data_IF_380431798040
#
_entry.id   IF_380431798040
#
_cell.length_a   1.000
_cell.length_b   1.000
_cell.length_c   1.000
_cell.angle_alpha   90.00
_cell.angle_beta   90.00
_cell.angle_gamma   90.00
#
_symmetry.space_group_name_H-M   'P 1'
#
loop_
_entity.id
_entity.type
_entity.pdbx_description
1 polymer ?
#
# COMPACT_ATOMS: atom_id res chain seq x y z
N UNK A 1 55.92 -10.56 32.33
CA UNK A 1 57.15 -10.25 31.74
C UNK A 1 56.52 -8.64 31.51
N UNK A 2 56.78 -7.69 31.60
CA UNK A 2 56.51 -6.47 31.01
C UNK A 2 55.12 -5.71 30.62
N UNK A 3 54.61 -4.97 31.49
CA UNK A 3 53.54 -3.81 31.21
C UNK A 3 54.64 -3.02 29.82
N UNK A 4 53.49 -2.30 29.37
CA UNK A 4 53.57 -0.90 29.03
C UNK A 4 52.03 -0.17 28.12
N UNK A 5 51.92 0.76 28.82
CA UNK A 5 50.36 1.99 28.50
C UNK A 5 51.81 2.92 27.94
N UNK A 6 51.20 3.22 26.99
CA UNK A 6 51.96 4.85 26.44
C UNK A 6 50.35 5.96 26.15
N UNK A 7 50.15 7.00 26.52
CA UNK A 7 49.45 7.73 26.45
C UNK A 7 49.94 8.59 25.33
N UNK A 8 49.24 9.76 24.88
CA UNK A 8 49.40 10.55 24.13
C UNK A 8 48.47 11.56 24.03
N UNK A 9 48.96 12.85 25.07
CA UNK A 9 47.53 14.17 24.77
C UNK A 9 48.35 14.86 24.33
N UNK A 10 47.53 15.64 23.32
CA UNK A 10 48.26 16.99 22.56
C UNK A 10 47.64 17.86 22.50
N UNK A 11 47.22 18.76 22.99
CA UNK A 11 47.10 19.97 23.29
C UNK A 11 47.64 21.17 22.02
N UNK A 12 46.62 22.38 22.20
CA UNK A 12 47.17 23.65 21.41
C UNK A 12 46.69 23.90 19.79
N UNK A 13 46.96 24.38 19.16
CA UNK A 13 45.98 26.09 19.61
C UNK A 13 45.24 26.67 18.50
N UNK A 14 44.79 27.69 19.18
CA UNK A 14 43.80 28.45 18.22
C UNK A 14 44.55 30.13 17.93
N UNK A 15 44.58 31.01 17.07
CA UNK A 15 44.49 31.99 17.32
C UNK A 15 42.97 32.82 16.16
N UNK A 16 42.60 33.71 16.39
CA UNK A 16 41.57 34.76 16.40
C UNK A 16 41.57 35.44 15.04
N UNK A 17 40.89 36.11 14.77
CA UNK A 17 40.34 37.22 14.00
C UNK A 17 40.67 37.94 12.83
N UNK A 18 39.92 38.17 11.74
CA UNK A 18 40.06 39.43 11.01
C UNK A 18 39.00 39.40 10.14
N UNK A 19 38.04 41.00 11.59
CA UNK A 19 36.98 41.69 10.76
C UNK A 19 37.20 42.09 8.97
N UNK A 20 36.31 42.42 8.22
CA UNK A 20 36.03 43.15 7.48
C UNK A 20 34.55 42.72 6.48
N UNK A 21 33.76 43.89 6.38
CA UNK A 21 33.39 45.05 5.44
C UNK A 21 31.98 44.30 4.36
N UNK A 22 30.98 45.07 4.66
CA UNK A 22 29.80 45.27 3.63
C UNK A 22 30.32 45.79 2.82
N UNK A 23 29.31 45.07 1.52
CA UNK A 23 29.02 46.13 0.37
C UNK A 23 27.87 45.56 -0.39
N UNK A 24 26.98 46.82 -0.42
CA UNK A 24 25.44 47.10 -0.56
C UNK A 24 25.46 47.03 -2.50
N UNK A 25 24.78 45.75 -3.07
CA UNK A 25 24.77 46.79 -4.39
C UNK A 25 22.88 46.00 -5.07
N UNK A 26 21.86 46.94 -5.13
CA UNK A 26 20.85 47.03 -5.73
C UNK A 26 21.31 47.14 -7.15
N UNK A 27 20.32 46.30 -8.06
CA UNK A 27 20.19 46.72 -9.00
C UNK A 27 19.73 45.77 -10.24
N UNK A 28 18.16 46.21 -10.51
CA UNK A 28 17.32 45.72 -11.66
C UNK A 28 17.47 44.06 -12.57
N UNK A 29 16.70 43.29 -12.27
CA UNK A 29 15.14 43.68 -13.34
C UNK A 29 15.35 43.07 -14.54
N UNK A 30 14.63 42.08 -15.45
CA UNK A 30 13.94 42.26 -16.60
C UNK A 30 15.28 41.32 -17.64
N UNK A 31 14.74 40.04 -17.50
CA UNK A 31 13.94 39.91 -19.34
C UNK A 31 13.98 38.70 -19.30
N UNK A 32 12.79 38.09 -20.29
CA UNK A 32 12.75 36.77 -20.62
C UNK A 32 11.90 35.63 -19.76
N UNK A 33 10.62 34.76 -20.03
CA UNK A 33 10.32 34.67 -20.97
C UNK A 33 10.17 33.46 -21.32
N UNK A 34 9.43 32.50 -20.88
CA UNK A 34 9.40 31.31 -21.29
C UNK A 34 8.23 30.53 -19.80
N UNK A 35 6.73 30.90 -19.62
CA UNK A 35 5.79 30.17 -19.01
C UNK A 35 5.63 29.25 -19.70
N UNK A 36 6.36 27.96 -19.07
CA UNK A 36 6.20 26.60 -19.93
C UNK A 36 4.81 26.48 -18.99
N UNK A 37 3.97 26.48 -19.44
CA UNK A 37 2.64 25.68 -19.32
C UNK A 37 2.70 24.39 -18.64
N UNK A 38 2.34 24.21 -18.00
CA UNK A 38 2.79 22.70 -17.12
C UNK A 38 1.04 22.65 -17.19
N UNK A 39 1.05 21.60 -18.40
CA UNK A 39 -0.52 21.08 -18.24
C UNK A 39 -1.00 20.44 -17.05
N UNK A 40 -2.32 21.19 -16.39
CA UNK A 40 -2.36 20.98 -15.18
C UNK A 40 -3.16 19.92 -15.32
N UNK A 41 -2.30 18.68 -14.78
CA UNK A 41 -2.99 17.43 -14.60
C UNK A 41 -4.47 17.22 -14.04
N UNK A 42 -5.50 17.22 -14.72
CA UNK A 42 -6.89 17.19 -14.10
C UNK A 42 -6.72 15.78 -12.82
N UNK A 43 -6.54 16.33 -11.53
CA UNK A 43 -6.67 15.15 -10.68
C UNK A 43 -8.63 14.64 -9.80
N UNK A 44 -9.19 14.22 -11.78
CA UNK A 44 -10.00 13.83 -11.28
C UNK A 44 -10.17 12.40 -10.81
N UNK A 45 -10.83 11.93 -9.89
CA UNK A 45 -10.97 10.76 -9.01
C UNK A 45 -10.48 9.29 -9.23
N UNK A 46 -8.95 10.03 -9.90
CA UNK A 46 -8.11 8.71 -9.55
C UNK A 46 -7.52 8.26 -8.63
N UNK A 47 -7.84 7.43 -7.86
CA UNK A 47 -7.52 6.79 -6.66
C UNK A 47 -6.02 6.02 -6.84
N UNK A 48 -5.95 5.07 -7.58
CA UNK A 48 -5.21 4.07 -7.50
C UNK A 48 -4.16 4.13 -8.59
N UNK A 49 -2.89 3.67 -8.59
CA UNK A 49 -1.64 3.75 -9.83
C UNK A 49 -2.01 2.88 -11.02
N UNK A 50 -3.17 1.71 -10.98
CA UNK A 50 -4.09 1.42 -12.09
C UNK A 50 -4.71 2.13 -13.13
N UNK A 51 -5.05 3.50 -12.26
CA UNK A 51 -5.72 4.12 -13.24
C UNK A 51 -5.23 5.21 -14.03
N UNK A 52 -4.36 5.34 -13.52
CA UNK A 52 -3.42 6.64 -14.50
C UNK A 52 -3.22 7.03 -15.61
N UNK A 53 -3.84 7.76 -16.25
CA UNK A 53 -3.85 7.23 -17.82
C UNK A 53 -2.70 8.77 -18.32
N UNK A 54 -2.25 8.98 -19.63
CA UNK A 54 -1.91 9.74 -20.09
C UNK A 54 -2.10 11.16 -19.39
N UNK A 55 -3.54 11.59 -19.25
CA UNK A 55 -4.00 12.72 -19.29
C UNK A 55 -4.41 12.95 -17.73
N UNK A 56 -4.57 12.08 -17.04
CA UNK A 56 -5.20 11.84 -14.88
C UNK A 56 -3.80 10.86 -14.71
N UNK A 57 -3.34 11.62 -13.74
CA UNK A 57 -2.72 11.26 -12.65
C UNK A 57 -3.50 10.88 -10.98
N UNK A 58 -3.19 9.80 -10.49
CA UNK A 58 -3.57 9.67 -9.10
C UNK A 58 -2.58 10.84 -8.01
N UNK A 59 -3.10 11.23 -6.99
CA UNK A 59 -2.73 12.46 -6.43
C UNK A 59 -1.29 12.21 -6.00
N UNK A 60 -1.30 10.66 -5.45
CA UNK A 60 -0.21 10.37 -4.42
C UNK A 60 0.98 10.08 -5.62
N UNK A 61 0.89 9.99 -7.02
CA UNK A 61 1.95 9.72 -7.98
C UNK A 61 2.16 11.48 -8.03
N UNK A 62 1.64 11.99 -8.30
CA UNK A 62 2.04 13.74 -8.67
C UNK A 62 2.78 14.24 -7.00
N UNK A 63 2.62 13.69 -6.39
CA UNK A 63 2.78 14.26 -5.25
C UNK A 63 4.58 13.57 -4.88
N UNK A 64 4.35 12.12 -5.00
CA UNK A 64 6.17 11.52 -5.14
C UNK A 64 7.01 12.18 -6.05
N UNK A 65 6.23 12.23 -7.33
CA UNK A 65 7.18 12.18 -8.32
C UNK A 65 7.29 13.75 -8.91
N UNK A 66 6.36 15.11 -8.03
CA UNK A 66 6.95 16.04 -7.90
C UNK A 66 8.25 16.72 -6.98
N UNK A 67 8.82 15.51 -5.76
CA UNK A 67 9.28 15.83 -5.38
C UNK A 67 10.77 15.14 -5.64
N UNK A 68 10.93 14.41 -6.55
CA UNK A 68 12.03 13.70 -7.03
C UNK A 68 12.85 14.84 -8.54
N UNK A 69 13.88 15.22 -7.87
CA UNK A 69 14.76 16.09 -8.84
C UNK A 69 15.10 15.38 -10.31
N UNK A 70 14.92 16.52 -10.68
CA UNK A 70 14.84 16.35 -12.23
C UNK A 70 16.48 15.59 -12.88
N UNK A 71 17.35 15.40 -12.17
CA UNK A 71 18.39 14.85 -12.70
C UNK A 71 18.36 13.70 -11.97
N UNK A 72 17.10 13.17 -10.95
CA UNK A 72 17.78 11.72 -10.43
C UNK A 72 16.62 10.84 -11.38
N UNK A 73 15.43 11.77 -11.84
CA UNK A 73 14.49 10.69 -12.55
C UNK A 73 14.75 9.68 -13.43
N UNK A 74 15.52 8.93 -13.39
CA UNK A 74 16.04 7.33 -14.40
C UNK A 74 14.76 6.47 -14.34
N UNK A 75 14.96 5.64 -15.36
CA UNK A 75 14.11 4.65 -15.70
C UNK A 75 13.53 3.42 -14.03
N UNK A 76 15.10 3.48 -13.60
CA UNK A 76 14.92 2.85 -12.50
C UNK A 76 14.08 3.69 -11.12
N UNK A 77 14.75 4.72 -11.02
CA UNK A 77 13.92 5.71 -9.55
C UNK A 77 12.85 5.51 -9.97
N UNK A 78 12.13 5.70 -11.21
CA UNK A 78 10.78 6.08 -11.68
C UNK A 78 9.75 4.88 -11.01
N UNK A 79 10.86 3.15 -11.29
CA UNK A 79 10.15 2.26 -11.15
C UNK A 79 9.83 1.81 -9.58
N UNK A 80 10.99 2.42 -8.74
CA UNK A 80 11.29 1.97 -7.52
C UNK A 80 9.95 2.61 -7.28
N UNK A 81 10.23 4.09 -7.47
CA UNK A 81 8.85 4.65 -6.97
C UNK A 81 7.15 4.39 -7.11
N UNK A 82 7.25 3.78 -8.31
CA UNK A 82 5.94 2.82 -8.35
C UNK A 82 6.13 1.99 -7.57
N UNK A 83 6.89 0.92 -7.16
CA UNK A 83 6.91 0.23 -6.02
C UNK A 83 6.84 0.67 -4.99
N UNK A 84 6.84 1.78 -4.56
CA UNK A 84 6.59 2.34 -3.19
C UNK A 84 5.10 2.67 -3.37
N UNK A 85 4.55 2.90 -4.41
CA UNK A 85 3.60 3.43 -4.12
C UNK A 85 2.29 2.30 -4.65
N UNK A 86 2.46 1.40 -4.97
CA UNK A 86 2.04 -0.15 -4.96
C UNK A 86 1.84 -0.89 -3.31
N UNK A 87 3.45 -0.62 -3.08
CA UNK A 87 3.31 -1.08 -1.67
C UNK A 87 2.18 -0.60 -0.42
N UNK A 88 2.60 1.28 -0.73
CA UNK A 88 1.51 2.10 -0.02
C UNK A 88 0.28 1.46 -0.05
N UNK A 89 -0.27 1.34 -1.63
CA UNK A 89 -1.66 0.87 -1.47
C UNK A 89 -2.30 -0.46 -1.55
N UNK A 90 -1.26 -1.35 -0.86
CA UNK A 90 -1.34 -2.52 0.03
C UNK A 90 -1.36 -2.36 1.08
N UNK A 91 -0.86 -1.17 1.84
CA UNK A 91 -0.94 -1.19 3.17
C UNK A 91 0.34 -1.14 3.84
N UNK A 92 1.58 -1.18 3.00
CA UNK A 92 3.12 -0.92 3.85
C UNK A 92 3.17 0.46 3.48
N UNK A 93 3.57 1.02 4.41
CA UNK A 93 4.48 2.25 4.63
C UNK A 93 5.96 2.06 5.24
N UNK A 94 6.79 3.16 4.87
CA UNK A 94 8.42 3.10 5.20
C UNK A 94 8.40 3.17 6.42
N UNK A 95 9.02 2.72 7.23
CA UNK A 95 9.07 2.27 8.78
C UNK A 95 9.77 3.77 9.20
N UNK A 96 9.95 4.55 9.23
CA UNK A 96 9.89 5.95 9.57
C UNK A 96 9.17 6.97 9.49
N UNK A 97 8.22 6.58 8.69
CA UNK A 97 6.73 7.38 9.06
C UNK A 97 6.02 7.26 10.06
N UNK A 98 6.44 6.12 10.76
CA UNK A 98 5.46 5.86 12.39
C UNK A 98 6.34 5.95 13.31
N UNK A 99 5.59 7.25 13.83
CA UNK A 99 5.76 7.73 15.14
C UNK A 99 5.42 6.95 15.78
N UNK A 100 6.16 6.16 16.59
CA UNK A 100 5.44 5.56 18.37
C UNK A 100 4.54 6.56 19.04
N UNK A 101 3.88 6.12 18.86
CA UNK A 101 2.83 7.24 20.03
C UNK A 101 1.89 7.76 19.76
N UNK A 102 1.01 6.96 18.65
CA UNK A 102 -0.34 7.36 18.07
C UNK A 102 -0.78 6.14 17.39
N UNK A 103 -1.60 4.89 18.36
CA UNK A 103 -2.30 4.35 18.31
C UNK A 103 -3.61 4.57 17.69
N UNK A 104 -3.84 5.04 17.24
CA UNK A 104 -4.89 5.41 16.34
C UNK A 104 -6.07 4.31 16.05
N UNK A 105 -7.11 3.46 16.87
CA UNK A 105 -7.60 2.29 17.05
C UNK A 105 -7.70 1.96 15.70
N UNK A 106 -7.10 0.67 15.21
CA UNK A 106 -7.21 0.04 13.62
C UNK A 106 -8.19 0.85 12.97
N UNK A 107 -8.18 1.75 11.89
CA UNK A 107 -8.39 2.41 10.92
C UNK A 107 -8.35 1.39 9.39
N UNK A 108 -8.81 0.38 9.47
CA UNK A 108 -8.28 -0.54 8.24
C UNK A 108 -8.41 0.22 7.19
N UNK A 109 -8.00 0.02 5.99
CA UNK A 109 -7.46 0.71 4.76
C UNK A 109 -6.16 1.45 4.91
N UNK A 110 -5.63 1.32 4.00
CA UNK A 110 -4.60 2.74 3.65
C UNK A 110 -5.33 3.44 3.46
N UNK A 111 -6.48 4.62 3.87
CA UNK A 111 -6.98 4.88 3.49
C UNK A 111 -6.14 6.62 2.23
N UNK A 112 -6.74 6.57 1.13
CA UNK A 112 -6.24 7.72 0.25
C UNK A 112 -5.36 8.82 0.97
N UNK A 113 -6.32 9.86 2.12
CA UNK A 113 -5.29 10.84 2.39
C UNK A 113 -3.93 9.97 3.03
N UNK A 114 -3.62 9.08 3.88
CA UNK A 114 -2.74 8.01 4.59
C UNK A 114 -1.48 7.78 3.47
N UNK A 115 -2.45 7.40 1.96
CA UNK A 115 -1.37 7.43 0.89
C UNK A 115 -0.83 8.78 0.21
N UNK A 116 -1.66 9.52 0.61
CA UNK A 116 -1.09 10.99 0.41
C UNK A 116 -0.16 11.46 0.80
N UNK A 117 0.19 10.98 2.57
CA UNK A 117 0.81 11.72 3.56
C UNK A 117 2.24 10.96 3.02
N UNK A 118 1.85 9.74 3.33
CA UNK A 118 3.25 9.03 3.01
C UNK A 118 4.29 9.34 1.75
N UNK A 119 3.27 9.12 0.70
CA UNK A 119 3.71 9.96 -0.60
C UNK A 119 4.28 11.10 -0.10
N UNK A 120 4.14 11.98 0.08
CA UNK A 120 4.50 13.56 1.11
C UNK A 120 5.88 13.48 1.83
N UNK A 121 6.09 12.08 2.88
CA UNK A 121 6.98 12.24 3.83
C UNK A 121 7.91 11.50 3.24
N UNK A 122 7.69 10.29 2.66
CA UNK A 122 9.39 9.55 2.54
C UNK A 122 10.26 10.10 2.00
N UNK A 123 11.42 9.71 2.71
CA UNK A 123 12.68 10.27 2.20
C UNK A 123 13.33 9.98 0.46
N UNK A 124 13.18 11.70 -0.11
CA UNK A 124 13.75 11.10 -1.57
C UNK A 124 15.25 10.20 -1.50
N UNK A 125 15.65 10.33 -1.02
CA UNK A 125 16.71 9.27 -0.82
C UNK A 125 16.82 8.01 -1.01
N UNK A 126 16.02 7.64 0.00
CA UNK A 126 15.11 6.51 -0.14
C UNK A 126 14.91 5.76 -1.53
N UNK A 127 14.38 6.72 -2.47
CA UNK A 127 13.77 6.16 -3.57
C UNK A 127 14.91 5.66 -4.71
N UNK A 128 15.90 6.89 -4.71
CA UNK A 128 16.84 7.20 -5.07
C UNK A 128 17.70 5.14 -5.42
N UNK A 129 17.88 4.97 -6.38
CA UNK A 129 18.78 3.40 -6.88
C UNK A 129 19.93 4.01 -6.41
N UNK A 130 20.86 3.43 -5.26
CA UNK A 130 22.20 3.97 -4.59
C UNK A 130 22.77 2.39 -5.02
N UNK A 131 23.38 2.46 -6.72
CA UNK A 131 24.23 1.07 -6.61
C UNK A 131 23.30 0.13 -7.36
N UNK A 132 23.26 -1.36 -7.81
CA UNK A 132 22.95 -2.15 -8.09
C UNK A 132 22.01 -3.18 -6.94
N UNK A 133 22.37 -3.37 -5.68
CA UNK A 133 21.92 -3.56 -4.42
C UNK A 133 21.22 -2.77 -3.76
N UNK A 134 19.82 -3.23 -2.93
CA UNK A 134 18.75 -1.97 -2.42
C UNK A 134 18.48 -3.05 -1.41
N UNK A 135 17.82 -2.72 0.00
CA UNK A 135 17.38 -2.84 1.24
C UNK A 135 16.68 -1.74 1.53
N UNK A 136 15.13 -2.12 1.48
CA UNK A 136 14.62 -1.14 2.11
C UNK A 136 13.40 -1.84 2.94
N UNK A 137 13.40 -1.01 4.08
CA UNK A 137 12.53 -1.83 5.39
C UNK A 137 10.98 -0.89 4.92
N UNK A 138 10.44 -1.97 5.48
CA UNK A 138 8.73 -1.59 5.25
C UNK A 138 7.75 -2.00 6.50
N UNK A 139 6.71 -1.42 7.25
CA UNK A 139 5.87 -1.81 8.19
C UNK A 139 4.71 -1.98 7.44
N UNK A 140 3.53 -3.11 7.54
CA UNK A 140 2.51 -2.88 7.39
C UNK A 140 1.63 -2.48 8.23
N UNK A 141 0.65 -1.60 8.02
CA UNK A 141 -0.03 -0.54 8.84
C UNK A 141 -0.61 -1.28 9.81
N UNK A 142 -0.58 -0.74 11.05
CA UNK A 142 -0.86 -1.17 12.23
C UNK A 142 0.08 -2.18 13.12
N UNK A 143 0.60 -2.83 12.20
CA UNK A 143 1.51 -4.11 12.78
C UNK A 143 2.78 -3.06 12.82
N UNK A 144 3.88 -3.66 14.08
CA UNK A 144 5.07 -3.24 14.10
C UNK A 144 6.16 -3.99 13.56
N UNK A 145 5.48 -5.15 12.62
CA UNK A 145 6.48 -6.48 12.61
C UNK A 145 7.30 -5.65 10.59
N UNK A 146 8.46 -5.40 10.62
CA UNK A 146 9.19 -5.46 9.35
C UNK A 146 9.02 -5.54 8.39
N UNK A 147 9.20 -5.38 7.15
CA UNK A 147 9.41 -6.24 5.90
C UNK A 147 10.23 -5.53 5.51
N UNK A 148 11.15 -6.33 4.67
CA UNK A 148 12.64 -6.07 3.48
C UNK A 148 12.32 -6.47 2.23
N UNK A 149 12.12 -4.75 1.44
CA UNK A 149 12.29 -5.01 -0.06
C UNK A 149 13.57 -4.64 -0.58
N UNK A 150 14.18 -5.81 -0.85
CA UNK A 150 15.47 -6.19 -1.69
C UNK A 150 15.11 -5.61 -3.45
N UNK A 151 15.69 -4.64 -3.74
CA UNK A 151 16.06 -4.14 -5.30
C UNK A 151 17.29 -5.09 -5.75
N UNK A 152 17.21 -5.90 -6.94
CA UNK A 152 18.82 -5.65 -7.42
C UNK A 152 18.70 -5.37 -8.81
N UNK A 153 19.35 -4.46 -9.27
CA UNK A 153 19.08 -4.52 -10.77
C UNK A 153 20.18 -5.23 -11.81
N UNK A 154 19.68 -6.34 -12.86
CA UNK A 154 20.07 -6.89 -13.44
C UNK A 154 20.28 -6.44 -15.10
N UNK A 155 20.91 -6.12 -15.56
CA UNK A 155 21.10 -6.22 -17.42
C UNK A 155 19.32 -5.00 -17.66
N UNK A 156 19.15 -3.89 -17.20
CA UNK A 156 17.81 -3.71 -17.61
C UNK A 156 16.95 -4.32 -16.86
N UNK A 157 16.10 -4.99 -16.08
CA UNK A 157 16.11 -5.71 -15.60
C UNK A 157 15.78 -5.62 -13.73
N UNK A 158 14.43 -5.01 -12.93
CA UNK A 158 14.75 -5.04 -11.76
C UNK A 158 14.09 -6.54 -10.73
N UNK A 159 14.85 -6.83 -10.44
CA UNK A 159 14.57 -8.08 -9.95
C UNK A 159 14.11 -7.81 -8.46
N UNK A 160 13.21 -8.03 -7.66
CA UNK A 160 12.36 -7.42 -6.64
C UNK A 160 12.57 -8.89 -5.83
N UNK A 161 12.90 -8.24 -4.62
CA UNK A 161 12.28 -9.64 -3.44
C UNK A 161 11.73 -8.75 -2.33
N UNK A 162 10.11 -9.13 -1.66
CA UNK A 162 9.99 -8.64 -0.91
C UNK A 162 9.57 -9.63 0.62
N UNK A 163 9.87 -9.45 1.84
CA UNK A 163 10.20 -10.31 2.45
C UNK A 163 9.74 -10.10 3.51
N UNK A 164 8.78 -10.88 4.45
CA UNK A 164 7.94 -10.33 5.90
C UNK A 164 9.22 -10.92 7.19
N UNK A 165 9.08 -10.33 8.03
CA UNK A 165 10.38 -11.05 8.77
C UNK A 165 9.97 -12.04 9.24
N UNK A 166 10.55 -12.83 9.49
CA UNK A 166 10.82 -14.34 10.12
C UNK A 166 9.86 -15.48 8.66
N UNK A 167 9.71 -14.76 7.62
CA UNK A 167 8.80 -16.00 6.68
C UNK A 167 9.16 -16.06 5.30
N UNK A 168 9.17 -16.29 4.48
CA UNK A 168 9.78 -16.51 3.22
C UNK A 168 9.53 -15.14 2.55
N UNK A 169 10.64 -14.95 1.57
CA UNK A 169 9.64 -13.82 0.38
C UNK A 169 9.40 -14.11 -0.37
N UNK A 170 9.01 -13.08 -1.43
CA UNK A 170 8.33 -13.13 -2.57
C UNK A 170 8.93 -12.36 -3.49
N UNK A 171 9.76 -13.01 -5.24
CA UNK A 171 10.28 -12.32 -5.43
C UNK A 171 9.34 -12.41 -7.10
N UNK A 172 10.09 -11.55 -7.83
CA UNK A 172 9.74 -10.72 -9.16
C UNK A 172 10.69 -10.45 -9.78
N UNK A 173 10.79 -9.84 -11.26
CA UNK A 173 11.30 -9.91 -11.69
C UNK A 173 10.83 -8.85 -13.03
N UNK A 174 11.13 -7.61 -12.90
CA UNK A 174 10.07 -6.58 -14.10
C UNK A 174 11.62 -5.62 -14.98
N UNK A 175 11.31 -5.51 -16.37
CA UNK A 175 11.41 -5.07 -17.34
C UNK A 175 11.64 -3.68 -17.34
N UNK A 176 12.92 -3.21 -16.95
CA UNK A 176 12.66 -1.92 -16.60
C UNK A 176 12.07 -1.21 -18.10
N UNK A 177 12.62 -1.21 -18.83
CA UNK A 177 12.60 -0.58 -20.33
C UNK A 177 10.65 -0.89 -20.83
N UNK A 178 10.14 -2.09 -20.53
CA UNK A 178 8.88 -2.31 -20.60
C UNK A 178 7.89 -1.45 -19.77
N UNK A 179 8.21 -0.99 -19.04
CA UNK A 179 6.93 0.09 -17.95
C UNK A 179 7.71 0.95 -18.33
N UNK A 180 8.86 1.60 -18.21
CA UNK A 180 9.40 3.15 -18.40
C UNK A 180 10.45 3.23 -19.98
N UNK A 181 9.76 3.27 -20.78
CA UNK A 181 11.08 3.13 -21.42
C UNK A 181 11.81 4.62 -22.16
N UNK A 182 10.99 5.36 -22.21
CA UNK A 182 11.55 6.73 -22.17
C UNK A 182 11.30 7.78 -21.06
N UNK A 183 11.97 8.37 -20.46
CA UNK A 183 11.59 9.65 -19.17
C UNK A 183 11.62 10.67 -20.24
N UNK A 184 10.03 11.25 -20.30
CA UNK A 184 9.35 12.49 -20.88
C UNK A 184 9.35 13.31 -19.55
N UNK A 185 10.58 14.52 -19.86
CA UNK A 185 10.62 15.82 -19.07
C UNK A 185 9.37 16.58 -18.49
N UNK A 186 9.16 16.37 -19.91
CA UNK A 186 7.59 17.57 -19.75
C UNK A 186 6.29 17.05 -18.94
N UNK A 187 6.33 15.72 -18.98
CA UNK A 187 5.37 15.09 -18.78
C UNK A 187 5.67 13.41 -17.82
N UNK A 188 6.08 13.61 -16.95
CA UNK A 188 6.56 12.22 -16.18
C UNK A 188 5.37 11.19 -16.67
N UNK A 189 4.11 11.47 -16.74
CA UNK A 189 3.01 10.59 -17.38
C UNK A 189 3.51 9.49 -18.45
N UNK A 190 3.74 10.23 -19.50
CA UNK A 190 3.36 9.84 -20.80
C UNK A 190 5.40 8.82 -20.36
N UNK A 191 6.06 8.93 -19.63
CA UNK A 191 7.34 7.77 -19.36
C UNK A 191 6.51 6.48 -18.76
N UNK A 192 5.25 5.88 -18.43
CA UNK A 192 4.81 5.32 -17.81
C UNK A 192 3.84 4.59 -19.20
N UNK A 193 4.22 3.02 -18.66
CA UNK A 193 3.45 2.19 -20.21
C UNK A 193 2.72 1.00 -18.94
N UNK A 194 1.90 0.43 -19.51
CA UNK A 194 1.60 -1.13 -18.95
C UNK A 194 0.93 -0.79 -17.50
N UNK A 195 1.32 0.31 -16.91
CA UNK A 195 0.30 0.57 -15.27
C UNK A 195 -0.29 -0.27 -14.65
N UNK A 196 -1.88 -0.66 -15.31
CA UNK A 196 -2.62 -1.63 -14.83
C UNK A 196 -2.25 -2.83 -15.06
N UNK A 197 -1.66 -3.70 -15.77
CA UNK A 197 -0.54 -4.82 -15.84
C UNK A 197 0.34 -4.90 -15.23
N UNK A 198 1.32 -3.95 -14.41
CA UNK A 198 2.16 -3.65 -13.38
C UNK A 198 1.53 -3.75 -12.32
N UNK A 199 0.66 -3.16 -11.81
CA UNK A 199 -0.08 -2.57 -10.78
C UNK A 199 -0.57 -4.22 -10.19
N UNK A 200 -1.55 -4.80 -11.18
CA UNK A 200 -1.99 -6.44 -10.71
C UNK A 200 -0.81 -7.42 -10.92
N UNK A 201 0.33 -7.36 -11.35
CA UNK A 201 1.27 -8.42 -11.75
C UNK A 201 1.67 -8.41 -10.28
N UNK A 202 2.31 -6.62 -9.85
CA UNK A 202 3.05 -6.81 -8.76
C UNK A 202 2.20 -6.95 -7.49
N UNK A 203 1.41 -6.58 -7.33
CA UNK A 203 0.57 -7.03 -5.91
C UNK A 203 0.04 -8.13 -5.73
N UNK A 204 -0.27 -8.74 -6.80
CA UNK A 204 -0.67 -9.99 -6.72
C UNK A 204 0.65 -11.23 -6.35
N UNK A 205 1.96 -10.80 -7.32
CA UNK A 205 2.93 -11.72 -6.66
C UNK A 205 3.61 -11.49 -6.00
N UNK A 206 3.70 -10.06 -5.26
CA UNK A 206 4.77 -9.96 -4.44
C UNK A 206 4.14 -9.22 -2.81
N UNK A 207 3.20 -8.32 -3.18
CA UNK A 207 2.73 -7.82 -2.05
C UNK A 207 1.48 -8.39 -1.01
N UNK A 208 0.77 -8.61 -2.08
CA UNK A 208 -0.65 -9.22 -1.19
C UNK A 208 -0.16 -10.99 -1.03
N UNK A 209 0.50 -11.82 -1.47
CA UNK A 209 0.86 -12.52 -0.84
C UNK A 209 1.97 -13.08 0.86
N UNK A 210 2.46 -11.62 0.69
CA UNK A 210 4.03 -11.14 1.58
C UNK A 210 2.62 -10.74 2.53
N UNK A 211 1.33 -9.89 2.42
CA UNK A 211 0.74 -9.68 3.88
C UNK A 211 -0.49 -10.82 4.20
N UNK A 212 -0.76 -11.63 3.13
CA UNK A 212 -1.80 -13.05 3.79
C UNK A 212 -0.92 -13.68 4.47
N UNK A 213 0.83 -14.10 4.19
CA UNK A 213 1.24 -15.16 4.70
C UNK A 213 1.68 -14.51 6.53
N UNK A 214 1.93 -13.22 6.18
CA UNK A 214 1.75 -12.51 7.97
C UNK A 214 0.45 -12.44 8.49
N UNK A 215 -0.28 -12.17 8.24
CA UNK A 215 -1.68 -12.41 8.63
C UNK A 215 -2.42 -13.77 8.80
N UNK A 216 -1.81 -14.36 8.23
CA UNK A 216 -2.07 -15.88 8.64
C UNK A 216 -1.71 -16.18 9.74
N UNK A 217 -0.42 -16.08 10.14
CA UNK A 217 0.38 -16.61 11.08
C UNK A 217 0.39 -15.19 12.16
N UNK A 218 0.47 -14.26 12.37
CA UNK A 218 0.07 -13.24 13.19
C UNK A 218 -1.25 -12.98 13.85
N UNK A 219 -2.67 -13.32 13.24
CA UNK A 219 -4.25 -12.98 13.42
C UNK A 219 -4.58 -14.35 13.57
N UNK A 220 -4.39 -15.00 14.28
CA UNK A 220 -5.69 -16.29 15.78
C UNK A 220 -6.38 -15.33 16.28
N UNK A 221 -5.95 -13.92 16.35
CA UNK A 221 -7.17 -12.79 17.55
C UNK A 221 -7.69 -12.05 16.75
N UNK A 222 -7.23 -11.41 15.22
CA UNK A 222 -7.83 -10.52 14.81
C UNK A 222 -7.97 -10.51 13.69
N UNK A 223 -9.70 -10.23 12.70
CA UNK A 223 -9.88 -10.22 11.53
C UNK A 223 -9.25 -9.75 10.42
N UNK A 224 -9.03 -10.17 8.95
CA UNK A 224 -8.37 -9.71 8.24
C UNK A 224 -9.00 -8.34 7.75
N UNK A 225 -7.93 -7.08 7.58
CA UNK A 225 -7.76 -5.56 7.59
C UNK A 225 -8.71 -5.15 7.01
N UNK A 226 -9.23 -5.91 5.54
CA UNK A 226 -9.93 -5.20 4.62
C UNK A 226 -11.36 -5.41 4.67
N UNK A 227 -11.40 -6.13 6.18
CA UNK A 227 -13.01 -6.34 6.64
C UNK A 227 -12.81 -5.80 8.03
N UNK A 228 -12.23 -4.97 8.65
CA UNK A 228 -12.13 -4.09 10.04
C UNK A 228 -12.64 -3.10 9.44
N UNK A 229 -12.40 -2.86 8.50
CA UNK A 229 -12.21 -1.13 7.66
C UNK A 229 -14.12 -1.11 7.02
N UNK A 230 -14.32 -2.07 6.53
CA UNK A 230 -15.49 -2.25 5.65
C UNK A 230 -16.66 -1.55 6.14
N UNK A 231 -17.41 -0.80 5.78
CA UNK A 231 -18.68 -0.20 6.55
C UNK A 231 -19.76 -1.48 6.93
N UNK A 232 -20.22 -1.20 7.67
CA UNK A 232 -21.59 -2.24 7.89
C UNK A 232 -22.46 -2.51 6.80
N UNK A 233 -22.63 -1.73 5.83
CA UNK A 233 -23.75 -1.45 5.14
C UNK A 233 -22.77 -2.58 3.78
N UNK A 234 -21.94 -2.71 3.93
CA UNK A 234 -21.22 -3.46 2.93
C UNK A 234 -20.72 -4.91 3.05
N UNK A 235 -20.04 -4.90 4.81
CA UNK A 235 -20.41 -5.97 5.03
C UNK A 235 -21.60 -6.94 5.68
N UNK A 236 -22.76 -6.34 5.25
CA UNK A 236 -23.77 -7.04 5.66
C UNK A 236 -23.92 -7.64 4.01
N UNK A 237 -23.31 -6.85 3.30
CA UNK A 237 -23.99 -7.30 1.35
C UNK A 237 -23.24 -8.18 1.02
N UNK A 238 -21.77 -8.13 1.70
CA UNK A 238 -21.03 -9.38 1.65
C UNK A 238 -21.41 -10.69 2.15
N UNK A 239 -21.90 -9.99 3.16
CA UNK A 239 -22.05 -11.79 4.13
C UNK A 239 -23.18 -12.42 3.36
N UNK A 240 -24.17 -11.90 3.15
CA UNK A 240 -25.32 -12.45 2.37
C UNK A 240 -25.18 -12.57 1.73
N UNK A 241 -24.15 -12.70 0.50
CA UNK A 241 -23.61 -13.15 -0.53
C UNK A 241 -22.45 -14.35 -0.08
N UNK A 242 -22.53 -14.93 0.51
CA UNK A 242 -21.78 -15.67 0.96
C UNK A 242 -22.90 -17.02 1.36
N UNK A 243 -22.22 -18.20 0.96
CA UNK A 243 -22.96 -19.42 1.54
C UNK A 243 -22.53 -19.39 3.06
N UNK A 244 -23.79 -20.45 3.41
CA UNK A 244 -24.23 -20.58 5.09
C UNK A 244 -22.98 -21.05 5.78
N UNK A 245 -22.15 -22.16 5.23
CA UNK A 245 -20.76 -22.93 6.32
C UNK A 245 -19.32 -21.26 6.13
N UNK A 246 -19.40 -20.70 4.43
CA UNK A 246 -18.49 -19.60 5.16
C UNK A 246 -18.85 -18.21 5.75
N UNK A 247 -20.37 -17.98 5.60
CA UNK A 247 -20.52 -16.98 6.86
C UNK A 247 -20.72 -17.39 8.36
N UNK A 248 -21.01 -18.93 8.45
CA UNK A 248 -20.64 -19.07 10.50
C UNK A 248 -19.07 -19.36 9.89
N UNK A 249 -17.97 -19.35 9.12
CA UNK A 249 -16.85 -19.31 9.60
C UNK A 249 -15.75 -18.41 9.55
N UNK A 250 -16.56 -17.00 9.32
CA UNK A 250 -16.03 -15.70 9.03
C UNK A 250 -16.94 -15.02 10.55
N UNK A 251 -18.22 -15.04 10.70
CA UNK A 251 -18.40 -15.11 12.08
C UNK A 251 -17.89 -15.73 12.87
N UNK A 252 -17.40 -16.83 13.41
CA UNK A 252 -16.31 -17.20 14.40
C UNK A 252 -15.04 -16.48 14.28
N UNK A 253 -14.76 -16.02 13.34
CA UNK A 253 -12.93 -15.66 13.23
C UNK A 253 -13.47 -14.09 13.24
N UNK A 254 -14.46 -13.54 13.60
CA UNK A 254 -15.10 -11.61 14.01
C UNK A 254 -16.06 -11.28 14.73
N UNK A 255 -15.71 -10.97 15.76
CA UNK A 255 -16.90 -10.17 16.54
C UNK A 255 -17.96 -9.68 16.16
N UNK A 256 -17.09 -9.12 14.95
CA UNK A 256 -18.17 -8.17 14.35
C UNK A 256 -19.38 -8.69 13.37
N UNK A 257 -18.29 -9.14 12.67
CA UNK A 257 -19.55 -10.44 11.38
C UNK A 257 -20.05 -11.88 12.72
N UNK A 258 -20.09 -11.47 13.58
CA UNK A 258 -20.56 -12.50 14.72
C UNK A 258 -21.75 -11.65 15.09
N UNK A 259 -21.76 -10.43 15.39
CA UNK A 259 -23.20 -9.58 15.85
C UNK A 259 -23.78 -9.68 14.76
N UNK A 260 -23.23 -9.24 13.52
CA UNK A 260 -24.07 -9.36 12.01
C UNK A 260 -24.37 -10.88 11.70
N UNK A 261 -24.08 -11.88 11.99
CA UNK A 261 -24.80 -13.29 11.98
C UNK A 261 -26.10 -13.33 12.61
N UNK A 262 -25.84 -12.76 13.94
CA UNK A 262 -26.76 -13.16 14.94
C UNK A 262 -28.06 -12.29 14.83
N UNK A 263 -27.76 -10.96 14.35
CA UNK A 263 -29.32 -9.78 13.96
C UNK A 263 -29.96 -10.47 12.71
N UNK A 264 -29.16 -10.75 11.58
CA UNK A 264 -30.08 -11.50 10.56
C UNK A 264 -30.63 -12.78 10.90
N UNK A 265 -30.01 -13.85 11.96
CA UNK A 265 -30.64 -15.21 12.25
C UNK A 265 -32.04 -14.47 12.98
N UNK A 266 -32.11 -13.66 13.99
CA UNK A 266 -33.34 -13.01 14.62
C UNK A 266 -34.38 -12.66 13.78
N UNK A 267 -33.82 -11.72 12.57
CA UNK A 267 -35.13 -11.40 11.63
C UNK A 267 -35.76 -12.64 10.80
N UNK A 268 -34.84 -13.75 10.11
CA UNK A 268 -35.68 -15.06 9.55
C UNK A 268 -36.35 -15.84 10.67
N UNK A 269 -36.03 -16.00 11.73
CA UNK A 269 -37.14 -16.10 12.63
C UNK A 269 -38.25 -15.38 13.42
N UNK A 270 -38.39 -14.02 13.04
CA UNK A 270 -39.44 -13.32 13.33
C UNK A 270 -40.22 -13.41 12.39
N UNK A 271 -39.82 -13.36 10.71
CA UNK A 271 -40.15 -13.69 9.57
C UNK A 271 -41.52 -15.32 10.03
N UNK A 272 -40.76 -16.36 10.06
CA UNK A 272 -40.99 -17.74 9.97
C UNK A 272 -42.30 -17.53 11.12
N UNK A 273 -42.27 -17.09 12.29
CA UNK A 273 -43.15 -16.43 13.63
C UNK A 273 -44.64 -16.19 12.80
N UNK A 274 -44.72 -14.83 12.51
CA UNK A 274 -45.30 -14.70 11.52
C UNK A 274 -46.41 -14.90 10.62
N UNK A 275 -45.71 -16.06 9.63
CA UNK A 275 -46.49 -16.74 9.22
C UNK A 275 -47.10 -18.18 9.45
N UNK A 276 -47.27 -18.23 11.09
CA UNK A 276 -47.65 -19.51 11.80
C UNK A 276 -49.29 -19.12 12.81
N UNK A 277 -49.63 -18.03 12.40
CA UNK A 277 -51.02 -17.03 12.79
C UNK A 277 -51.74 -17.02 12.15
N UNK A 278 -52.26 -18.47 11.17
CA UNK A 278 -53.67 -18.49 10.52
C UNK A 278 -53.82 -19.00 9.38
N UNK A 279 -53.54 -20.33 9.88
CA UNK A 279 -54.11 -21.69 9.14
C UNK A 279 -54.98 -22.80 9.96
N UNK A 280 -55.82 -22.54 11.12
CA UNK A 280 -57.22 -23.09 11.72
C UNK A 280 -58.12 -23.44 10.41
N UNK A 281 -57.60 -24.16 8.98
CA UNK A 281 -58.03 -24.48 7.70
C UNK A 281 -57.44 -26.21 7.57
N UNK A 282 -58.18 -27.03 7.84
CA UNK A 282 -58.16 -28.39 7.76
C UNK A 282 -58.22 -28.58 6.32
N UNK A 283 -56.97 -29.49 5.77
CA UNK A 283 -57.40 -30.30 4.06
C UNK A 283 -56.08 -31.37 4.65
N UNK A 284 -56.54 -32.54 4.75
CA UNK A 284 -55.94 -33.75 4.68
C UNK A 284 -55.38 -33.57 3.01
N UNK A 285 -54.36 -34.25 2.48
CA UNK A 285 -54.02 -34.80 1.17
C UNK A 285 -52.64 -35.03 1.50
N UNK A 286 -52.57 -36.71 0.82
CA UNK A 286 -50.81 -37.12 1.28
C UNK A 286 -50.74 -37.28 -0.23
N UNK A 287 -49.28 -37.04 -0.82
CA UNK A 287 -48.61 -36.93 -1.57
C UNK A 287 -47.00 -37.80 -1.26
N UNK A 288 -47.01 -38.78 -1.76
CA UNK A 288 -45.39 -39.62 -1.70
C UNK A 288 -44.66 -38.82 -2.88
N UNK A 289 -43.71 -38.26 -2.41
CA UNK A 289 -43.31 -37.87 -3.71
C UNK A 289 -41.41 -38.89 -3.53
N UNK A 290 -41.40 -39.83 -4.78
CA UNK A 290 -40.12 -40.74 -4.88
C UNK A 290 -38.61 -39.74 -4.88
N UNK A 291 -37.90 -40.33 -4.46
CA UNK A 291 -36.58 -40.04 -4.17
C UNK A 291 -35.76 -40.39 -5.61
N UNK A 292 -35.82 -38.90 -6.55
CA UNK A 292 -34.72 -39.43 -8.23
C UNK A 292 -33.28 -39.00 -7.32
N UNK A 293 -32.61 -39.47 -7.24
CA UNK A 293 -31.26 -39.78 -7.46
C UNK A 293 -30.46 -38.79 -8.56
N UNK A 294 -29.49 -37.69 -8.41
CA UNK A 294 -28.88 -37.05 -9.47
C UNK A 294 -27.76 -37.20 -8.82
N UNK A 295 -26.65 -37.77 -9.65
CA UNK A 295 -25.29 -37.90 -9.77
C UNK A 295 -25.27 -37.00 -10.52
N UNK A 296 -23.53 -36.13 -10.19
CA UNK A 296 -23.05 -35.14 -10.37
C UNK A 296 -21.82 -35.98 -11.29
N UNK A 297 -22.05 -35.70 -12.79
CA UNK A 297 -20.46 -36.27 -13.59
C UNK A 297 -19.56 -34.33 -13.16
#
# INVERSE_FOLDING_TARGET
MASAQKDISGQESTPMDTEGSSGMAEGAAEHQGGGRACVAAQTLGVYFVEETTFTSMSEQMLILFGRLPEDSKTPETLLVALLYLLALECGFTHSSDHKQGHDEAFTGFFSYPRAKSSAATVPIEWLRPSGNFQERHFRLLHFSQDFSLVTHNIAGSLCITFTPKNFSGFSICLSVSRYIPIIHRESVLRSFRHLPELSVYTKNKLFLPARDIFMQNMMLLTPYPSLISTPDIVLVKIFRLLPQRSRKNLADSCDRMGNIFNSDLADEESMNATSSIDSDGKCDESLEIDEGKLRFI
#
